data_IF_427449593840
#
_entry.id   IF_427449593840
#
_cell.length_a   1.000
_cell.length_b   1.000
_cell.length_c   1.000
_cell.angle_alpha   90.00
_cell.angle_beta   90.00
_cell.angle_gamma   90.00
#
_symmetry.space_group_name_H-M   'P 1'
#
loop_
_entity.id
_entity.type
_entity.pdbx_description
1 polymer ?
#
# COMPACT_ATOMS: atom_id res chain seq x y z
N UNK A 1 -8.48 27.51 -14.72
CA UNK A 1 -7.54 28.45 -13.42
C UNK A 1 -5.96 27.99 -13.68
N UNK A 2 -5.39 29.32 -13.48
CA UNK A 2 -3.93 29.55 -13.63
C UNK A 2 -3.80 28.58 -12.16
N UNK A 3 -2.69 27.97 -12.29
CA UNK A 3 -2.29 27.06 -11.69
C UNK A 3 -1.16 28.31 -10.59
N UNK A 4 -2.04 28.34 -9.00
CA UNK A 4 -1.09 29.29 -8.82
C UNK A 4 0.09 28.93 -8.21
N UNK A 5 0.97 29.85 -8.26
CA UNK A 5 2.61 29.07 -8.21
C UNK A 5 2.78 29.31 -6.50
N UNK A 6 3.53 27.62 -6.27
CA UNK A 6 4.27 27.15 -4.85
C UNK A 6 4.62 28.33 -4.14
N UNK A 7 3.74 28.30 -2.62
CA UNK A 7 5.23 28.89 -2.10
C UNK A 7 6.10 28.36 -1.41
N UNK A 8 6.98 29.40 -1.62
CA UNK A 8 7.89 29.00 -0.38
C UNK A 8 7.85 28.58 0.49
N UNK A 9 8.91 27.68 1.64
CA UNK A 9 8.71 27.22 2.86
C UNK A 9 8.75 28.78 3.81
N UNK A 10 9.55 30.06 3.45
CA UNK A 10 9.80 31.04 4.21
C UNK A 10 8.26 32.00 3.83
N UNK A 11 7.57 32.11 2.58
CA UNK A 11 6.62 32.45 2.15
C UNK A 11 5.51 32.16 3.19
N UNK A 12 5.51 30.74 3.56
CA UNK A 12 3.92 29.97 3.78
C UNK A 12 4.43 29.96 5.54
N UNK A 13 5.47 30.16 6.26
CA UNK A 13 5.32 30.11 7.69
C UNK A 13 5.22 31.84 7.55
N UNK A 14 5.08 32.45 6.92
CA UNK A 14 4.47 33.78 6.56
C UNK A 14 2.79 34.42 6.97
N UNK A 15 2.59 32.82 6.70
CA UNK A 15 0.99 33.38 6.56
C UNK A 15 -0.01 33.26 7.90
N UNK A 16 -1.03 33.39 8.47
CA UNK A 16 -1.89 33.05 8.70
C UNK A 16 -1.95 31.63 9.22
N UNK A 17 -2.30 30.71 10.23
CA UNK A 17 -2.29 29.55 10.98
C UNK A 17 -3.48 28.83 9.58
N UNK A 18 -4.57 29.33 9.63
CA UNK A 18 -5.30 28.90 8.24
C UNK A 18 -5.50 29.05 7.09
N UNK A 19 -4.54 29.59 6.91
CA UNK A 19 -4.01 29.78 5.09
C UNK A 19 -2.83 28.84 4.92
N UNK A 20 -2.48 28.89 5.82
CA UNK A 20 -1.20 27.80 5.94
C UNK A 20 -1.65 26.13 5.72
N UNK A 21 -2.90 25.86 6.54
CA UNK A 21 -3.56 24.75 6.44
C UNK A 21 -4.22 24.75 4.58
N UNK A 22 -5.19 25.69 4.55
CA UNK A 22 -5.34 25.71 2.64
C UNK A 22 -4.25 25.25 1.96
N UNK A 23 -3.03 26.18 1.91
CA UNK A 23 -1.86 26.74 1.37
C UNK A 23 -1.41 24.89 0.91
N UNK A 24 -1.26 24.06 2.02
CA UNK A 24 -0.94 22.74 2.56
C UNK A 24 -1.94 21.58 1.74
N UNK A 25 -3.00 21.77 1.73
CA UNK A 25 -4.24 20.71 1.17
C UNK A 25 -3.85 20.95 -0.41
N UNK A 26 -3.71 22.43 -0.57
CA UNK A 26 -3.74 22.39 -2.09
C UNK A 26 -2.09 22.04 -2.96
N UNK A 27 -1.20 22.03 -2.31
CA UNK A 27 -0.43 21.08 -2.56
C UNK A 27 -0.60 19.56 -2.55
N UNK A 28 -0.94 19.18 -1.45
CA UNK A 28 -1.44 17.59 -1.05
C UNK A 28 -2.05 17.31 -2.19
N UNK A 29 -3.33 17.88 -2.96
CA UNK A 29 -3.92 17.62 -3.76
C UNK A 29 -3.16 17.56 -5.09
N UNK A 30 -2.50 18.89 -5.37
CA UNK A 30 -1.64 18.76 -6.66
C UNK A 30 -0.54 17.36 -6.37
N UNK A 31 -0.15 17.19 -5.59
CA UNK A 31 0.90 16.23 -5.55
C UNK A 31 0.18 14.85 -5.83
N UNK A 32 -1.23 14.77 -5.07
CA UNK A 32 -1.68 13.59 -5.27
C UNK A 32 -2.22 13.19 -6.55
N UNK A 33 -2.48 14.39 -7.30
CA UNK A 33 -2.93 13.96 -8.66
C UNK A 33 -1.92 13.59 -9.65
N UNK A 34 -0.52 14.42 -9.01
CA UNK A 34 0.34 13.82 -9.87
C UNK A 34 1.03 11.91 -9.35
N UNK A 35 0.78 11.59 -8.46
CA UNK A 35 0.86 10.42 -7.94
C UNK A 35 -0.21 9.60 -8.44
N UNK A 36 -1.13 9.68 -8.63
CA UNK A 36 -1.98 8.55 -9.18
C UNK A 36 -2.06 8.48 -10.54
N UNK A 37 -1.66 9.44 -11.60
CA UNK A 37 -1.16 9.65 -12.50
C UNK A 37 0.36 8.32 -13.24
N UNK A 38 1.08 8.74 -12.09
CA UNK A 38 2.59 8.14 -11.99
C UNK A 38 2.00 6.45 -11.28
N UNK A 39 1.01 6.17 -11.46
CA UNK A 39 0.60 4.74 -10.76
C UNK A 39 -0.54 4.19 -11.40
N UNK A 40 -0.80 4.64 -12.46
CA UNK A 40 -1.51 4.60 -13.49
C UNK A 40 -1.47 2.54 -14.24
N UNK A 41 -0.76 2.68 -14.13
CA UNK A 41 -0.40 0.88 -14.82
C UNK A 41 -0.58 0.27 -13.60
N UNK A 42 0.17 0.46 -12.44
CA UNK A 42 0.01 -0.67 -11.46
C UNK A 42 -1.79 -0.93 -10.75
N UNK A 43 -2.15 0.67 -11.05
CA UNK A 43 -3.58 0.76 -10.38
C UNK A 43 -4.55 -0.10 -11.37
N UNK A 44 -4.01 -0.18 -12.86
CA UNK A 44 -5.01 -0.87 -13.98
C UNK A 44 -4.72 -2.78 -13.47
N UNK A 45 -3.42 -3.06 -13.60
CA UNK A 45 -3.02 -4.11 -12.87
C UNK A 45 -3.88 -4.90 -11.75
N UNK A 46 -3.78 -3.91 -10.50
CA UNK A 46 -4.45 -4.45 -9.42
C UNK A 46 -5.82 -4.38 -9.65
N UNK A 47 -6.72 -3.72 -10.41
CA UNK A 47 -7.93 -3.51 -10.86
C UNK A 47 -8.44 -5.22 -11.20
N UNK A 48 -7.27 -5.10 -12.15
CA UNK A 48 -7.97 -6.83 -12.93
C UNK A 48 -7.82 -7.64 -11.49
N UNK A 49 -7.00 -7.46 -10.87
CA UNK A 49 -7.06 -8.37 -10.07
C UNK A 49 -7.83 -8.73 -8.89
N UNK A 50 -8.34 -7.63 -8.80
CA UNK A 50 -8.90 -6.99 -7.43
C UNK A 50 -10.47 -8.32 -7.60
N UNK A 51 -10.86 -8.88 -8.42
CA UNK A 51 -12.13 -9.85 -7.86
C UNK A 51 -11.31 -11.14 -7.75
N UNK A 52 -10.23 -11.72 -8.30
CA UNK A 52 -9.40 -12.79 -7.65
C UNK A 52 -9.13 -12.63 -6.22
N UNK A 53 -8.80 -11.48 -5.83
CA UNK A 53 -8.06 -11.53 -4.37
C UNK A 53 -9.70 -11.78 -3.46
N UNK A 54 -10.29 -10.84 -3.98
CA UNK A 54 -11.82 -11.05 -2.97
C UNK A 54 -12.46 -12.17 -3.12
N UNK A 55 -12.91 -12.99 -4.40
CA UNK A 55 -12.48 -14.47 -4.17
C UNK A 55 -11.94 -15.61 -3.43
N UNK A 56 -10.78 -15.15 -3.76
CA UNK A 56 -9.16 -15.83 -2.22
C UNK A 56 -9.79 -15.44 -0.94
N UNK A 57 -10.60 -14.69 -0.35
CA UNK A 57 -11.08 -14.25 0.83
C UNK A 57 -10.43 -13.20 1.12
N UNK A 58 -10.14 -11.94 0.61
CA UNK A 58 -9.43 -10.85 0.75
C UNK A 58 -10.85 -10.33 0.56
N UNK A 59 -10.43 -9.10 1.45
CA UNK A 59 -11.76 -8.22 1.24
C UNK A 59 -11.34 -7.08 0.19
N UNK A 60 -12.30 -5.89 -0.28
CA UNK A 60 -12.19 -4.90 -1.23
C UNK A 60 -11.33 -4.04 -1.03
N UNK A 61 -10.24 -3.87 -1.94
CA UNK A 61 -9.37 -2.76 -1.93
C UNK A 61 -9.81 -1.85 -2.72
N UNK A 62 -9.83 -0.49 -1.89
CA UNK A 62 -10.08 0.85 -2.18
C UNK A 62 -8.81 1.59 -2.61
N UNK A 63 -9.13 2.79 -3.68
CA UNK A 63 -7.85 3.52 -4.06
C UNK A 63 -7.57 4.58 -2.80
N UNK A 64 -8.19 4.98 -1.90
CA UNK A 64 -8.21 5.79 -1.13
C UNK A 64 -7.21 5.32 -0.55
N UNK A 65 -6.76 3.92 -0.22
CA UNK A 65 -5.52 3.36 0.68
C UNK A 65 -4.31 3.00 -0.12
N UNK A 66 -4.54 3.43 -1.39
CA UNK A 66 -3.56 3.04 -2.37
C UNK A 66 -2.12 4.54 -2.29
N UNK A 67 -1.06 4.03 -1.97
CA UNK A 67 -0.25 5.27 -2.41
C UNK A 67 1.08 4.45 -3.30
N UNK A 68 2.20 5.53 -4.02
CA UNK A 68 3.36 5.08 -4.76
C UNK A 68 4.61 4.87 -3.61
N UNK A 69 5.01 3.82 -3.19
CA UNK A 69 6.36 3.95 -2.87
C UNK A 69 7.75 4.52 -3.57
N UNK A 70 8.11 5.41 -3.26
CA UNK A 70 9.10 6.35 -3.57
C UNK A 70 10.30 5.85 -4.41
N UNK A 71 10.96 5.07 -3.98
CA UNK A 71 12.10 3.95 -4.06
C UNK A 71 11.85 3.15 -5.65
N UNK A 72 10.61 2.21 -5.55
CA UNK A 72 10.70 1.14 -6.74
C UNK A 72 9.11 1.47 -7.53
N UNK A 73 8.48 2.15 -6.76
CA UNK A 73 7.38 2.57 -7.53
C UNK A 73 5.93 1.46 -7.02
N UNK A 74 6.40 0.31 -6.73
CA UNK A 74 5.38 -0.39 -6.22
C UNK A 74 4.09 0.89 -5.17
N UNK A 75 3.19 -0.12 -5.26
CA UNK A 75 1.67 0.14 -4.84
C UNK A 75 1.90 -0.16 -2.81
N UNK A 76 1.47 1.18 -2.16
CA UNK A 76 1.68 0.32 -0.76
C UNK A 76 0.02 0.68 -0.48
N UNK A 77 -0.86 -0.20 0.20
CA UNK A 77 -2.04 -0.29 0.39
C UNK A 77 -1.86 -0.34 1.94
N UNK A 78 -2.40 1.03 2.66
CA UNK A 78 -2.47 1.20 3.78
C UNK A 78 -4.00 1.77 4.82
N UNK A 79 -4.60 0.63 4.61
CA UNK A 79 -6.26 0.77 5.21
C UNK A 79 -5.67 0.21 7.09
N UNK A 80 -6.35 1.94 7.40
CA UNK A 80 -6.62 1.59 8.99
C UNK A 80 -7.16 0.86 9.61
N UNK A 81 -7.90 -0.02 8.59
CA UNK A 81 -9.01 -0.80 9.24
C UNK A 81 -8.70 -2.25 9.00
N UNK A 82 -7.48 -2.44 8.24
CA UNK A 82 -6.97 -4.17 7.19
C UNK A 82 -5.77 -4.19 7.93
N UNK A 83 -5.27 -4.04 9.12
CA UNK A 83 -4.29 -4.67 9.60
C UNK A 83 -4.36 -5.67 10.05
N UNK A 84 -3.98 -7.03 8.92
CA UNK A 84 -3.67 -8.23 9.33
C UNK A 84 -2.97 -9.31 8.24
N UNK A 85 -3.38 -10.45 8.96
CA UNK A 85 -2.59 -11.93 7.62
C UNK A 85 -3.58 -12.00 6.84
N UNK A 86 -4.94 -11.24 6.47
CA UNK A 86 -5.83 -11.99 6.07
C UNK A 86 -5.55 -11.53 4.81
N UNK A 87 -5.42 -10.33 4.06
CA UNK A 87 -5.09 -9.86 3.32
C UNK A 87 -3.64 -10.20 2.59
N UNK A 88 -2.57 -10.70 3.56
CA UNK A 88 -1.25 -11.41 3.04
C UNK A 88 -1.89 -12.58 2.52
N UNK A 89 -2.97 -13.38 3.18
CA UNK A 89 -3.76 -14.85 3.12
C UNK A 89 -4.14 -15.05 1.47
N UNK A 90 -4.81 -14.10 1.18
CA UNK A 90 -5.73 -13.60 0.50
C UNK A 90 -4.82 -13.74 -1.37
N UNK A 91 -3.98 -13.26 -1.03
CA UNK A 91 -2.86 -12.66 -1.95
C UNK A 91 -2.31 -13.84 -2.08
N UNK A 92 -1.51 -14.38 -1.01
CA UNK A 92 -0.78 -15.89 -0.97
C UNK A 92 -1.83 -17.03 -1.93
N UNK A 93 -2.77 -17.37 -1.23
CA UNK A 93 -3.98 -17.58 -2.12
C UNK A 93 -4.24 -17.59 -3.66
N UNK A 94 -4.08 -16.48 -3.65
CA UNK A 94 -4.27 -15.86 -5.22
C UNK A 94 -2.57 -15.89 -6.13
N UNK A 95 -1.71 -16.72 -6.01
CA UNK A 95 -0.64 -16.84 -6.48
C UNK A 95 0.21 -15.52 -6.47
N UNK A 96 0.50 -14.87 -5.22
CA UNK A 96 0.98 -13.38 -5.00
C UNK A 96 2.69 -13.98 -4.36
N UNK A 97 3.44 -14.10 -4.81
CA UNK A 97 4.66 -14.47 -4.07
C UNK A 97 5.18 -13.37 -3.38
N UNK A 98 5.72 -13.55 -1.83
CA UNK A 98 6.48 -12.64 -1.28
C UNK A 98 8.08 -12.14 -1.98
N UNK A 99 7.71 -10.87 -1.80
CA UNK A 99 9.25 -10.91 -2.49
C UNK A 99 10.40 -10.35 -1.55
N UNK A 100 9.92 -9.98 -0.61
CA UNK A 100 10.36 -8.76 0.81
C UNK A 100 9.59 -9.45 1.84
N UNK A 101 10.21 -9.43 2.99
CA UNK A 101 9.81 -9.72 4.25
C UNK A 101 10.21 -8.38 5.38
N UNK A 102 9.02 -7.91 5.39
CA UNK A 102 9.61 -6.51 6.32
C UNK A 102 9.73 -7.15 7.72
N UNK A 103 10.82 -6.32 8.28
CA UNK A 103 11.02 -7.08 9.70
C UNK A 103 10.09 -5.66 10.54
N UNK A 104 10.77 -5.85 11.78
CA UNK A 104 10.30 -4.52 13.61
C UNK A 104 8.87 -5.33 13.53
N UNK A 105 8.56 -4.44 14.65
CA UNK A 105 7.12 -4.59 15.18
C UNK A 105 6.58 -3.93 14.43
N UNK A 106 6.29 -3.28 13.83
CA UNK A 106 5.46 -2.68 12.51
C UNK A 106 5.88 -3.21 11.17
N UNK A 107 5.87 -4.48 10.64
CA UNK A 107 6.94 -4.57 9.53
C UNK A 107 6.10 -4.32 8.21
N UNK A 108 6.64 -4.41 7.11
CA UNK A 108 5.79 -3.89 5.73
C UNK A 108 6.71 -4.66 4.86
N UNK A 109 5.51 -5.76 4.28
CA UNK A 109 5.68 -7.28 3.49
C UNK A 109 5.63 -6.39 2.37
N UNK A 110 6.44 -6.92 0.95
CA UNK A 110 6.23 -6.77 -0.45
C UNK A 110 5.67 -8.05 -0.59
N UNK A 111 4.79 -7.85 -1.77
CA UNK A 111 4.20 -8.83 -2.08
C UNK A 111 3.81 -8.80 -3.80
N UNK A 112 4.34 -9.99 -4.65
CA UNK A 112 4.62 -9.46 -6.23
C UNK A 112 3.41 -10.49 -6.93
N UNK A 113 3.13 -10.21 -8.29
CA UNK A 113 2.67 -11.26 -8.84
C UNK A 113 2.95 -10.96 -10.58
N UNK A 114 3.24 -11.35 -10.99
CA UNK A 114 4.16 -11.03 -12.55
C UNK A 114 5.10 -9.51 -12.45
N UNK A 115 4.73 -8.15 -12.68
CA UNK A 115 4.82 -6.90 -12.82
C UNK A 115 4.53 -6.09 -11.28
N UNK A 116 3.10 -6.70 -11.23
CA UNK A 116 2.64 -5.56 -9.98
C UNK A 116 3.61 -6.27 -8.65
N UNK A 117 3.82 -5.07 -7.82
CA UNK A 117 3.91 -5.09 -6.78
C UNK A 117 3.02 -4.34 -5.56
N UNK A 118 3.03 -4.81 -4.32
CA UNK A 118 2.21 -4.45 -3.47
C UNK A 118 2.32 -4.65 -1.99
N UNK A 119 2.98 -3.62 -1.15
CA UNK A 119 3.79 -3.25 -0.18
C UNK A 119 2.59 -3.00 1.22
N UNK A 120 2.45 -4.19 1.77
CA UNK A 120 1.87 -4.09 3.03
C UNK A 120 1.62 -4.09 4.46
N UNK A 121 1.90 -2.68 4.97
CA UNK A 121 1.81 -2.85 6.57
C UNK A 121 1.20 -3.81 7.37
N UNK A 122 1.99 -3.73 8.31
CA UNK A 122 0.80 -4.82 9.34
C UNK A 122 1.36 -4.45 10.81
N UNK A 123 0.05 -4.91 11.26
CA UNK A 123 0.49 -3.94 12.95
C UNK A 123 1.44 -5.20 14.18
N UNK A 124 1.69 -6.57 13.29
CA UNK A 124 2.44 -7.33 14.24
C UNK A 124 3.73 -7.93 13.54
N UNK A 125 4.43 -8.69 14.46
CA UNK A 125 5.54 -8.72 13.32
C UNK A 125 5.67 -9.92 13.38
N UNK A 126 4.49 -11.34 12.99
CA UNK A 126 4.24 -12.32 13.07
C UNK A 126 3.10 -12.17 12.27
N UNK A 127 2.88 -10.91 11.40
CA UNK A 127 1.82 -11.26 10.75
C UNK A 127 1.59 -11.58 9.09
N UNK A 128 3.13 -11.96 9.00
CA UNK A 128 3.31 -12.55 7.44
C UNK A 128 2.70 -14.18 7.37
N UNK A 129 3.97 -14.90 8.96
CA UNK A 129 3.86 -16.39 9.56
C UNK A 129 2.53 -16.69 9.41
N UNK A 130 1.12 -15.96 10.15
CA UNK A 130 0.15 -16.05 10.31
C UNK A 130 -0.90 -15.90 9.14
N UNK A 131 -0.02 -14.93 7.86
CA UNK A 131 -0.75 -15.29 6.51
C UNK A 131 -0.35 -16.54 6.45
N UNK A 132 0.91 -17.14 6.41
CA UNK A 132 1.25 -18.48 5.55
C UNK A 132 0.01 -19.36 6.30
N UNK A 133 0.27 -19.28 7.49
CA UNK A 133 -1.09 -20.45 8.39
C UNK A 133 -2.43 -20.44 7.84
N UNK A 134 -2.85 -19.14 7.67
CA UNK A 134 -4.30 -18.77 7.07
C UNK A 134 -4.26 -19.52 5.63
N UNK A 135 -3.15 -18.87 4.77
CA UNK A 135 -3.25 -19.38 3.12
C UNK A 135 -3.30 -21.07 3.03
N UNK A 136 -1.94 -21.51 4.09
CA UNK A 136 -1.89 -22.82 3.73
C UNK A 136 -2.03 -23.93 4.79
N UNK A 137 -3.22 -24.22 5.28
CA UNK A 137 -3.21 -24.98 6.93
C UNK A 137 -2.66 -26.22 6.82
N UNK A 138 -2.60 -26.60 5.34
CA UNK A 138 -2.12 -28.49 5.63
C UNK A 138 -0.37 -28.26 5.65
N UNK A 139 0.72 -26.88 5.45
CA UNK A 139 1.64 -26.83 5.77
C UNK A 139 2.25 -27.19 7.45
N UNK A 140 2.70 -27.86 7.66
CA UNK A 140 3.22 -27.89 8.95
C UNK A 140 4.03 -26.60 9.31
N UNK A 141 3.94 -25.17 10.47
CA UNK A 141 3.99 -24.04 10.66
C UNK A 141 5.23 -24.82 10.96
N UNK A 142 6.36 -24.52 10.05
CA UNK A 142 7.57 -24.31 10.48
C UNK A 142 8.86 -23.05 9.71
N UNK A 143 8.91 -22.11 10.84
CA UNK A 143 9.80 -21.20 10.34
C UNK A 143 11.20 -21.75 9.72
N UNK A 144 11.83 -21.17 9.01
CA UNK A 144 12.74 -21.95 8.29
C UNK A 144 12.61 -22.76 7.01
N UNK A 145 12.86 -22.04 5.97
CA UNK A 145 12.90 -22.28 4.43
C UNK A 145 13.81 -23.68 4.06
N UNK A 146 13.01 -24.02 2.74
CA UNK A 146 13.83 -24.23 1.65
C UNK A 146 13.23 -24.17 0.59
#
# INVERSE_FOLDING_TARGET
MKAKKSLSFKEMLALPLYEQAIARENERHLARLREIERMRAALRMLDAERPAIKAAGGRELYAEHLSRWPLNGALTYSAMTEFGPGLLAALLRNNWKVAERGVGTLPTHTMKKGRLQLRVPCMHADALEKAEELAFPERPGNGVSL
#
